data_IF_592830198316
#
_entry.id   IF_592830198316
#
_cell.length_a   1.000
_cell.length_b   1.000
_cell.length_c   1.000
_cell.angle_alpha   90.00
_cell.angle_beta   90.00
_cell.angle_gamma   90.00
#
_symmetry.space_group_name_H-M   'P 1'
#
loop_
_entity.id
_entity.type
_entity.pdbx_description
1 polymer ?
#
# COMPACT_ATOMS: atom_id res chain seq x y z
N UNK A 1 -2.41 9.58 -30.25
CA UNK A 1 -2.43 8.76 -28.73
C UNK A 1 -3.32 7.79 -28.65
N UNK A 2 -3.71 6.63 -28.14
CA UNK A 2 -4.51 5.62 -27.97
C UNK A 2 -5.65 6.33 -27.37
N UNK A 3 -5.93 7.36 -26.41
CA UNK A 3 -6.81 7.98 -25.57
C UNK A 3 -6.96 9.08 -25.98
N UNK A 4 -8.59 9.58 -26.51
CA UNK A 4 -9.10 10.51 -26.84
C UNK A 4 -9.08 12.17 -26.14
N UNK A 5 -9.13 12.95 -26.08
CA UNK A 5 -9.34 14.09 -25.11
C UNK A 5 -10.03 14.40 -24.21
N UNK A 6 -11.47 13.63 -25.16
CA UNK A 6 -12.95 13.74 -24.34
C UNK A 6 -12.63 12.49 -23.05
N UNK A 7 -12.07 11.41 -23.65
CA UNK A 7 -12.01 10.14 -22.56
C UNK A 7 -10.57 10.46 -21.40
N UNK A 8 -10.21 11.31 -21.75
CA UNK A 8 -9.45 11.52 -20.66
C UNK A 8 -9.59 12.63 -19.75
N UNK A 9 -10.49 13.66 -20.04
CA UNK A 9 -11.15 14.71 -19.52
C UNK A 9 -12.06 13.53 -18.34
N UNK A 10 -12.64 12.97 -18.93
CA UNK A 10 -13.58 12.21 -18.18
C UNK A 10 -13.10 11.44 -17.28
N UNK A 11 -11.66 10.83 -17.62
CA UNK A 11 -10.80 10.01 -16.81
C UNK A 11 -10.40 11.26 -15.53
N UNK A 12 -10.15 12.32 -15.67
CA UNK A 12 -9.71 13.37 -14.70
C UNK A 12 -10.90 13.37 -13.78
N UNK A 13 -12.13 14.23 -14.33
CA UNK A 13 -13.28 14.16 -14.11
C UNK A 13 -13.89 13.19 -13.02
N UNK A 14 -13.86 11.78 -12.81
CA UNK A 14 -14.16 10.50 -12.05
C UNK A 14 -13.35 10.50 -10.84
N UNK A 15 -11.64 10.68 -11.11
CA UNK A 15 -10.77 10.45 -10.51
C UNK A 15 -11.21 11.90 -9.25
N UNK A 16 -11.15 13.25 -9.73
CA UNK A 16 -11.16 14.36 -8.92
C UNK A 16 -12.65 14.46 -7.91
N UNK A 17 -13.71 13.38 -8.97
CA UNK A 17 -15.12 13.38 -7.67
C UNK A 17 -14.97 12.22 -6.61
N UNK A 18 -13.86 11.43 -7.17
CA UNK A 18 -13.46 10.02 -6.24
C UNK A 18 -12.89 10.56 -5.05
N UNK A 19 -11.59 11.47 -5.26
CA UNK A 19 -10.96 12.15 -4.27
C UNK A 19 -11.62 12.80 -3.37
N UNK A 20 -12.53 13.75 -3.73
CA UNK A 20 -13.46 15.09 -3.44
C UNK A 20 -14.21 14.48 -1.86
N UNK A 21 -14.99 13.36 -2.93
CA UNK A 21 -15.51 12.34 -1.37
C UNK A 21 -15.09 11.71 -0.79
N UNK A 22 -13.99 10.65 -1.10
CA UNK A 22 -13.13 10.55 -0.16
C UNK A 22 -12.61 11.40 0.87
N UNK A 23 -12.05 12.65 0.49
CA UNK A 23 -11.62 13.98 1.93
C UNK A 23 -13.11 14.68 2.67
N UNK A 24 -14.05 14.23 2.04
CA UNK A 24 -15.64 14.60 2.12
C UNK A 24 -16.02 13.43 3.44
N UNK A 25 -15.74 11.80 3.44
CA UNK A 25 -16.30 11.04 4.11
C UNK A 25 -15.15 11.30 5.68
N UNK A 26 -13.55 11.42 5.08
CA UNK A 26 -12.82 11.73 6.40
C UNK A 26 -13.03 12.84 7.09
N UNK A 27 -13.73 13.76 6.90
CA UNK A 27 -14.14 14.93 7.09
C UNK A 27 -15.35 15.13 7.79
N UNK A 28 -16.34 13.93 7.86
CA UNK A 28 -17.77 13.94 7.99
C UNK A 28 -17.69 12.90 9.22
N UNK A 29 -17.74 13.22 10.67
CA UNK A 29 -18.14 12.62 11.21
C UNK A 29 -19.83 12.59 11.88
N UNK A 30 -20.22 11.75 12.56
CA UNK A 30 -21.40 11.02 12.89
C UNK A 30 -21.48 10.33 14.63
N UNK A 31 -22.44 11.10 15.32
CA UNK A 31 -22.51 10.54 16.81
C UNK A 31 -22.96 9.20 16.89
N UNK A 32 -22.94 9.18 18.39
CA UNK A 32 -23.41 7.88 18.66
C UNK A 32 -24.75 7.98 18.99
N UNK A 33 -26.05 7.81 17.82
CA UNK A 33 -26.75 8.21 18.03
C UNK A 33 -28.06 6.31 17.99
N UNK A 34 -29.07 6.33 18.06
CA UNK A 34 -30.40 5.64 18.22
C UNK A 34 -30.16 5.49 16.75
N UNK A 35 -30.29 6.48 15.97
CA UNK A 35 -30.60 6.10 14.11
C UNK A 35 -28.67 5.05 14.15
N UNK A 36 -28.02 5.59 14.18
CA UNK A 36 -26.61 5.21 14.36
C UNK A 36 -26.40 3.72 14.19
N UNK A 37 -27.18 3.42 15.88
CA UNK A 37 -27.14 1.97 16.43
C UNK A 37 -28.18 1.41 15.64
N UNK A 38 -28.88 1.31 14.75
CA UNK A 38 -30.51 1.10 14.15
C UNK A 38 -29.48 0.44 12.80
N UNK A 39 -28.75 1.12 12.22
CA UNK A 39 -28.18 1.39 11.00
C UNK A 39 -27.06 0.18 11.59
N UNK A 40 -26.13 -0.35 12.32
CA UNK A 40 -25.09 -1.00 13.16
C UNK A 40 -25.88 -2.28 12.95
N UNK A 41 -26.65 -2.31 13.27
CA UNK A 41 -27.58 -3.59 13.68
C UNK A 41 -28.05 -4.19 12.30
N UNK A 42 -28.65 -3.32 11.62
CA UNK A 42 -29.36 -3.56 10.37
C UNK A 42 -28.13 -4.58 9.47
N UNK A 43 -26.95 -3.73 9.50
CA UNK A 43 -25.66 -4.60 8.61
C UNK A 43 -25.06 -5.70 9.53
N UNK A 44 -25.39 -5.97 10.74
CA UNK A 44 -24.29 -6.67 11.95
C UNK A 44 -23.63 -6.56 12.25
N UNK A 45 -23.29 -5.13 12.16
CA UNK A 45 -22.12 -4.62 12.15
C UNK A 45 -21.31 -3.93 13.71
N UNK A 46 -20.31 -4.51 14.04
CA UNK A 46 -20.12 -3.93 15.14
C UNK A 46 -20.09 -2.53 15.98
N UNK A 47 -21.18 -2.60 17.21
CA UNK A 47 -21.08 -1.17 17.47
C UNK A 47 -19.99 -0.32 17.80
N UNK A 48 -20.21 0.94 17.95
CA UNK A 48 -19.35 2.20 17.82
C UNK A 48 -19.41 2.43 19.77
N UNK A 49 -18.57 2.89 19.83
CA UNK A 49 -18.79 3.58 21.88
C UNK A 49 -18.08 5.17 21.23
N UNK A 50 -17.72 5.65 20.39
CA UNK A 50 -18.09 7.26 20.12
C UNK A 50 -18.60 7.66 19.01
N UNK A 51 -17.98 9.05 18.69
CA UNK A 51 -18.17 9.35 17.24
C UNK A 51 -17.44 8.67 16.42
N UNK A 52 -17.66 8.72 14.89
CA UNK A 52 -17.37 7.30 13.77
C UNK A 52 -17.27 8.32 12.49
N UNK A 53 -16.12 8.73 12.16
CA UNK A 53 -16.27 9.26 10.71
C UNK A 53 -16.81 7.89 9.44
N UNK A 54 -17.75 9.20 8.08
CA UNK A 54 -17.85 7.85 7.53
C UNK A 54 -17.16 7.01 6.72
N UNK A 55 -15.92 7.75 6.53
CA UNK A 55 -14.76 6.98 6.14
C UNK A 55 -14.37 5.83 6.87
N UNK A 56 -14.08 5.97 8.01
CA UNK A 56 -13.94 4.29 9.02
C UNK A 56 -15.08 3.69 9.13
N UNK A 57 -16.75 4.37 8.78
CA UNK A 57 -17.40 3.21 8.53
C UNK A 57 -17.48 2.69 7.88
N UNK A 58 -17.25 2.63 6.24
CA UNK A 58 -17.21 2.33 4.88
C UNK A 58 -15.62 1.13 4.67
N UNK A 59 -15.00 1.29 5.85
CA UNK A 59 -13.64 0.30 5.92
C UNK A 59 -14.40 -1.00 6.14
N UNK A 60 -15.78 -0.99 7.07
CA UNK A 60 -16.21 -2.09 7.36
C UNK A 60 -16.58 -3.08 6.49
N UNK A 61 -16.52 -4.43 6.11
CA UNK A 61 -16.82 -5.19 4.47
C UNK A 61 -18.45 -5.18 4.43
N UNK A 62 -18.98 -4.84 5.18
CA UNK A 62 -20.69 -5.24 5.74
C UNK A 62 -20.86 -4.07 5.35
N UNK A 63 -20.24 -2.53 5.44
CA UNK A 63 -20.95 -1.18 5.13
C UNK A 63 -20.25 -1.20 3.76
N UNK A 64 -21.51 -0.49 2.49
CA UNK A 64 -21.26 -0.07 1.39
C UNK A 64 -21.68 1.41 1.15
N UNK A 65 -20.96 2.01 0.18
CA UNK A 65 -21.00 3.71 0.37
C UNK A 65 -22.70 4.17 -0.19
N UNK A 66 -23.87 3.44 -0.57
CA UNK A 66 -25.21 3.62 -1.24
C UNK A 66 -25.63 3.42 0.18
N UNK A 67 -25.15 2.49 1.11
CA UNK A 67 -25.69 2.25 2.58
C UNK A 67 -25.79 3.46 3.28
N UNK A 68 -24.80 3.98 3.70
CA UNK A 68 -24.72 5.46 3.93
C UNK A 68 -25.90 6.72 3.81
N UNK A 69 -25.72 6.50 2.50
CA UNK A 69 -27.05 7.76 2.59
C UNK A 69 -28.05 7.48 3.92
N UNK A 70 -28.83 6.40 4.49
CA UNK A 70 -29.18 6.09 5.52
C UNK A 70 -28.76 7.29 6.54
N UNK A 71 -27.39 7.60 7.03
CA UNK A 71 -27.01 8.14 7.76
C UNK A 71 -26.53 10.10 7.30
N UNK A 72 -26.38 10.09 6.06
CA UNK A 72 -25.67 11.28 5.31
C UNK A 72 -27.31 11.41 4.33
N UNK A 73 -27.60 12.33 4.18
CA UNK A 73 -28.33 13.45 3.34
C UNK A 73 -27.83 14.07 2.64
N UNK A 74 -26.64 14.20 3.07
CA UNK A 74 -25.51 15.32 1.50
C UNK A 74 -24.63 15.05 0.67
N UNK A 75 -24.81 13.22 0.72
CA UNK A 75 -23.94 12.70 -0.20
C UNK A 75 -23.79 13.04 -1.47
N UNK A 76 -23.10 13.49 -2.28
CA UNK A 76 -22.91 13.72 -3.55
C UNK A 76 -23.40 12.53 -4.41
N UNK A 77 -23.99 12.73 -5.45
CA UNK A 77 -24.43 11.78 -6.68
C UNK A 77 -23.19 10.93 -7.24
N UNK A 78 -22.52 10.26 -6.95
CA UNK A 78 -21.33 9.30 -7.65
C UNK A 78 -22.63 8.23 -8.66
N UNK A 79 -21.59 8.33 -9.81
CA UNK A 79 -22.10 7.27 -10.48
C UNK A 79 -21.77 5.66 -9.96
N UNK A 80 -22.44 4.97 -10.19
CA UNK A 80 -22.27 3.50 -9.79
C UNK A 80 -20.93 3.03 -9.84
N UNK A 81 -19.93 3.74 -10.82
CA UNK A 81 -18.79 3.02 -11.30
C UNK A 81 -17.69 3.73 -10.33
N UNK A 82 -18.41 4.89 -9.81
CA UNK A 82 -17.17 5.64 -9.07
C UNK A 82 -17.17 5.45 -7.36
N UNK A 83 -18.54 5.38 -6.99
CA UNK A 83 -19.03 4.95 -5.79
C UNK A 83 -18.08 3.33 -5.98
N UNK A 84 -17.94 2.19 -6.72
CA UNK A 84 -17.42 0.72 -6.53
C UNK A 84 -15.76 1.19 -6.29
N UNK A 85 -15.73 1.88 -7.09
CA UNK A 85 -13.26 2.46 -7.12
C UNK A 85 -13.72 2.97 -5.31
N UNK A 86 -14.62 4.12 -5.05
CA UNK A 86 -14.53 4.21 -3.92
C UNK A 86 -14.09 4.02 -3.14
N UNK A 87 -15.10 2.64 -3.08
CA UNK A 87 -15.14 1.32 -1.92
C UNK A 87 -13.86 0.92 -2.17
N UNK A 88 -13.43 0.14 -3.34
CA UNK A 88 -12.34 -0.46 -3.41
C UNK A 88 -10.82 0.26 -2.53
N UNK A 89 -10.91 1.44 -3.03
CA UNK A 89 -9.66 2.06 -2.73
C UNK A 89 -9.66 2.52 -1.30
N UNK A 90 -11.11 2.45 -0.53
CA UNK A 90 -11.27 2.69 1.14
C UNK A 90 -11.07 1.37 1.99
N UNK A 91 -11.20 0.17 1.13
CA UNK A 91 -11.55 -0.51 2.23
C UNK A 91 -9.73 -1.68 1.95
N UNK A 92 -9.17 -1.29 0.62
CA UNK A 92 -7.91 -1.61 0.35
C UNK A 92 -7.10 -0.95 0.67
N UNK A 93 -7.28 0.33 0.72
CA UNK A 93 -5.92 1.50 1.29
C UNK A 93 -4.55 0.76 2.35
N UNK A 94 -5.23 -0.25 3.27
CA UNK A 94 -4.12 -0.74 4.30
C UNK A 94 -3.41 -1.44 3.22
N UNK A 95 -3.62 -2.38 2.57
CA UNK A 95 -3.25 -3.01 1.66
C UNK A 95 -2.37 -2.69 0.40
N UNK A 96 -2.94 -1.58 -0.27
CA UNK A 96 -1.92 -0.66 -1.27
C UNK A 96 -0.95 -0.08 -0.51
N UNK A 97 -1.43 0.99 0.76
CA UNK A 97 0.02 1.39 1.72
C UNK A 97 1.12 0.21 1.76
N UNK A 98 0.70 -1.23 2.26
CA UNK A 98 1.75 -1.92 2.74
C UNK A 98 2.51 -2.60 1.57
N UNK A 99 2.26 -2.48 0.16
CA UNK A 99 2.66 -2.79 -1.07
C UNK A 99 3.56 -1.39 -1.62
N UNK A 100 3.09 -0.39 -1.22
CA UNK A 100 4.01 0.59 -1.68
C UNK A 100 5.44 1.00 -0.87
N UNK A 101 5.21 0.23 0.50
CA UNK A 101 6.19 0.55 1.18
C UNK A 101 7.30 -0.77 1.04
N UNK A 102 6.53 -2.05 0.48
CA UNK A 102 7.77 -2.61 -0.24
C UNK A 102 8.03 -2.61 -1.28
N UNK A 103 7.42 -1.89 -2.00
CA UNK A 103 8.00 -1.53 -3.31
C UNK A 103 8.83 -0.35 -2.99
N UNK A 104 8.96 0.69 -2.13
CA UNK A 104 9.96 1.51 -1.62
C UNK A 104 11.35 0.83 -1.36
N UNK A 105 10.96 0.06 -0.86
CA UNK A 105 12.36 -1.17 -0.37
C UNK A 105 12.97 -1.37 -1.20
N UNK A 106 12.33 -2.20 -2.33
CA UNK A 106 13.02 -2.89 -3.25
C UNK A 106 13.51 -1.77 -4.31
N UNK A 107 12.80 -0.60 -4.44
CA UNK A 107 13.72 0.31 -5.11
C UNK A 107 15.08 0.74 -4.35
N UNK A 108 15.03 0.95 -3.06
CA UNK A 108 16.24 1.37 -2.69
C UNK A 108 17.14 0.29 -2.38
N UNK A 109 16.36 -1.07 -2.41
CA UNK A 109 17.78 -2.37 -2.53
C UNK A 109 18.78 -2.54 -3.67
N UNK A 110 17.77 -2.37 -4.75
CA UNK A 110 18.23 -1.90 -6.12
C UNK A 110 18.99 -0.98 -6.30
N UNK A 111 18.82 0.27 -5.43
CA UNK A 111 19.95 1.32 -5.69
C UNK A 111 21.42 1.07 -4.83
N UNK A 112 21.37 0.30 -4.31
CA UNK A 112 22.65 -0.29 -3.57
C UNK A 112 23.22 -1.43 -4.68
N UNK A 113 24.32 -0.45 -5.50
CA UNK A 113 25.06 -1.59 -6.50
C UNK A 113 26.42 -2.11 -5.65
N UNK A 114 26.63 -3.26 -6.13
CA UNK A 114 27.54 -4.64 -5.37
C UNK A 114 28.73 -4.17 -6.67
N UNK A 115 29.83 -4.01 -6.18
CA UNK A 115 30.65 -3.71 -6.94
C UNK A 115 31.62 -5.18 -7.66
N UNK A 116 32.23 -5.06 -8.75
CA UNK A 116 32.62 -6.52 -9.55
C UNK A 116 33.43 -6.97 -9.04
N UNK A 117 34.20 -6.43 -8.24
CA UNK A 117 35.35 -7.15 -7.34
C UNK A 117 35.48 -7.49 -6.24
N UNK A 118 33.97 -7.65 -5.69
CA UNK A 118 33.51 -7.76 -4.31
C UNK A 118 34.32 -9.86 -4.24
N UNK A 119 35.18 -9.52 -3.05
CA UNK A 119 35.49 -11.13 -2.68
C UNK A 119 34.39 -11.39 -1.77
N UNK A 120 33.47 -12.68 -1.69
CA UNK A 120 32.69 -12.70 -0.90
C UNK A 120 32.99 -13.66 0.16
N UNK A 121 34.01 -14.73 -0.53
CA UNK A 121 34.61 -15.20 0.63
C UNK A 121 35.02 -14.46 1.63
N UNK A 122 35.21 -13.26 1.67
CA UNK A 122 36.27 -12.19 2.71
C UNK A 122 34.47 -11.85 3.81
N UNK A 123 33.75 -11.94 3.24
CA UNK A 123 32.48 -11.03 4.25
C UNK A 123 32.63 -12.10 5.08
N UNK A 124 32.84 -12.13 6.36
CA UNK A 124 32.27 -12.66 7.45
C UNK A 124 30.39 -12.57 7.99
N UNK A 125 30.17 -13.45 8.27
CA UNK A 125 28.57 -13.44 8.39
C UNK A 125 27.75 -13.83 7.57
N UNK A 126 28.35 -14.10 6.21
CA UNK A 126 27.32 -14.76 4.87
C UNK A 126 27.58 -16.14 4.96
N UNK A 127 26.25 -17.00 4.97
CA UNK A 127 26.22 -18.42 4.57
C UNK A 127 27.07 -19.11 3.98
N UNK A 128 27.52 -20.21 4.19
CA UNK A 128 28.39 -21.09 2.88
C UNK A 128 27.62 -20.97 1.42
N UNK A 129 26.41 -21.25 1.23
CA UNK A 129 25.63 -21.08 0.01
C UNK A 129 25.42 -19.78 -0.35
N UNK A 130 25.23 -18.84 0.53
CA UNK A 130 24.80 -17.58 -0.04
C UNK A 130 26.37 -17.37 -0.71
N UNK A 131 27.38 -17.03 0.05
CA UNK A 131 28.94 -17.47 -0.26
C UNK A 131 29.08 -17.88 -1.88
N UNK A 132 28.87 -19.10 -2.41
CA UNK A 132 28.90 -19.52 -3.27
C UNK A 132 27.72 -18.81 -4.34
N UNK A 133 26.87 -18.82 -4.14
CA UNK A 133 25.49 -18.36 -5.35
C UNK A 133 26.05 -16.70 -5.85
N UNK A 134 26.33 -16.07 -4.45
CA UNK A 134 27.12 -14.61 -5.18
C UNK A 134 28.47 -14.38 -5.89
N UNK A 135 28.94 -15.34 -5.21
CA UNK A 135 30.48 -15.57 -6.36
C UNK A 135 30.11 -15.72 -7.70
N UNK A 136 29.23 -16.91 -7.92
CA UNK A 136 28.88 -17.29 -8.94
C UNK A 136 28.29 -16.64 -10.31
N UNK A 137 27.20 -15.87 -9.36
CA UNK A 137 26.28 -15.27 -10.39
C UNK A 137 26.86 -13.68 -10.29
N UNK A 138 27.48 -13.44 -9.01
CA UNK A 138 28.16 -12.13 -9.45
C UNK A 138 27.14 -10.74 -9.49
N UNK A 139 26.09 -10.42 -9.09
CA UNK A 139 24.97 -9.84 -8.91
C UNK A 139 25.43 -8.16 -8.68
N UNK A 140 24.57 -7.51 -9.38
CA UNK A 140 25.36 -6.24 -9.77
C UNK A 140 24.46 -4.94 -8.69
N UNK A 141 23.71 -5.36 -8.03
CA UNK A 141 22.92 -4.71 -6.87
C UNK A 141 22.54 -5.85 -5.94
N UNK A 142 22.14 -5.35 -4.42
CA UNK A 142 21.77 -5.33 -4.03
C UNK A 142 20.16 -6.28 -3.91
N UNK A 143 19.58 -5.95 -4.80
CA UNK A 143 17.73 -6.33 -5.22
C UNK A 143 18.33 -7.24 -6.16
N UNK A 144 19.24 -7.19 -6.81
CA UNK A 144 19.68 -9.00 -7.39
C UNK A 144 19.92 -9.83 -6.75
N UNK A 145 20.77 -9.30 -5.68
CA UNK A 145 21.33 -10.76 -4.65
C UNK A 145 20.79 -11.39 -3.81
N UNK A 146 19.10 -10.52 -3.67
CA UNK A 146 18.31 -10.89 -2.62
C UNK A 146 17.17 -12.02 -3.08
N UNK A 147 17.25 -11.98 -4.14
CA UNK A 147 16.04 -12.68 -5.63
C UNK A 147 17.05 -13.61 -6.27
N UNK A 148 18.32 -14.12 -5.30
CA UNK A 148 19.48 -15.29 -5.95
C UNK A 148 18.88 -16.26 -4.90
N UNK A 149 18.16 -17.67 -5.34
CA UNK A 149 18.04 -19.02 -4.89
C UNK A 149 19.22 -19.15 -3.53
N UNK A 150 19.00 -19.04 -2.44
CA UNK A 150 19.93 -19.84 -1.45
C UNK A 150 20.48 -18.49 -0.94
N UNK A 151 20.00 -17.21 -0.89
CA UNK A 151 20.78 -15.82 -0.40
C UNK A 151 19.09 -15.53 0.77
N UNK A 152 19.56 -15.91 1.78
CA UNK A 152 18.35 -15.48 2.90
C UNK A 152 18.24 -13.70 2.68
N UNK A 153 17.44 -13.82 3.07
CA UNK A 153 17.31 -12.14 4.21
C UNK A 153 18.48 -11.92 5.27
N UNK A 154 18.65 -12.69 5.94
CA UNK A 154 20.16 -12.44 6.81
C UNK A 154 21.13 -12.34 5.95
N UNK A 155 21.44 -12.80 5.24
CA UNK A 155 22.57 -12.38 3.85
C UNK A 155 22.64 -11.29 3.57
N UNK A 156 21.76 -10.80 3.23
CA UNK A 156 21.19 -9.49 2.98
C UNK A 156 21.68 -8.48 3.53
N UNK A 157 21.14 -8.63 5.49
CA UNK A 157 21.41 -7.79 6.09
C UNK A 157 23.04 -7.75 5.90
N UNK A 158 24.11 -8.78 6.27
CA UNK A 158 25.21 -9.04 6.39
C UNK A 158 25.88 -7.80 5.02
N UNK A 159 25.60 -8.20 3.73
CA UNK A 159 26.18 -7.28 2.20
C UNK A 159 25.65 -6.12 2.73
N UNK A 160 24.18 -5.50 3.38
CA UNK A 160 23.81 -4.23 3.26
C UNK A 160 25.02 -3.40 4.31
N UNK A 161 25.23 -4.35 6.17
CA UNK A 161 26.46 -3.58 6.44
C UNK A 161 27.48 -3.41 6.18
N UNK A 162 28.18 -4.86 4.97
CA UNK A 162 29.28 -4.50 4.63
C UNK A 162 29.54 -3.37 3.39
N UNK A 163 28.64 -2.90 2.62
CA UNK A 163 28.79 -1.68 1.54
C UNK A 163 28.59 -0.43 2.53
N UNK A 164 27.95 -0.37 3.91
CA UNK A 164 28.48 0.68 4.55
C UNK A 164 29.61 0.99 5.39
N UNK A 165 30.50 -0.17 5.35
CA UNK A 165 31.80 -0.17 5.80
C UNK A 165 32.60 0.07 4.99
N UNK A 166 32.43 -0.07 3.62
CA UNK A 166 33.02 0.00 2.54
C UNK A 166 33.15 1.63 2.35
N UNK A 167 31.53 2.17 1.94
CA UNK A 167 31.51 3.81 2.05
C UNK A 167 32.61 4.78 2.92
N UNK A 168 32.61 4.10 4.42
CA UNK A 168 33.40 5.11 5.37
C UNK A 168 34.62 5.19 5.35
N UNK A 169 35.19 4.03 4.23
CA UNK A 169 36.99 3.73 4.11
C UNK A 169 37.37 5.02 3.18
#
# INVERSE_FOLDING_TARGET
>A
GLVTEERYKQFIAKKSNIENEINRLRNKSIGFTEKVKEFLKKYDSADIKSGITLYELIKRPEITYDSLAQLDEDMPGLTDEEAEELEILIKYEGYIKKQLIQIEQFKKLEGKRLQDDIDYKKIKGLSTEAMQKLSEIKPSNIGQASRISGVSPADISVLLVYLEQIKRR
#
